data_IF_817470625340
#
_entry.id   IF_817470625340
#
_cell.length_a   1.000
_cell.length_b   1.000
_cell.length_c   1.000
_cell.angle_alpha   90.00
_cell.angle_beta   90.00
_cell.angle_gamma   90.00
#
_symmetry.space_group_name_H-M   'P 1'
#
loop_
_entity.id
_entity.type
_entity.pdbx_description
1 polymer ?
#
# COMPACT_ATOMS: atom_id res chain seq x y z
N UNK A 1 14.39 -27.05 43.32
CA UNK A 1 13.45 -27.69 42.27
C UNK A 1 13.82 -27.77 40.37
N UNK A 2 13.40 -28.35 39.65
CA UNK A 2 13.84 -27.98 38.32
C UNK A 2 12.95 -27.54 37.71
N UNK A 3 12.01 -27.03 38.32
CA UNK A 3 11.00 -25.57 37.72
C UNK A 3 11.62 -24.48 37.86
N UNK A 4 12.70 -24.19 38.75
CA UNK A 4 13.36 -22.67 38.87
C UNK A 4 14.34 -22.34 37.92
N UNK A 5 14.92 -23.39 37.41
CA UNK A 5 15.87 -23.53 36.53
C UNK A 5 15.75 -23.06 34.85
N UNK A 6 14.09 -23.97 34.21
CA UNK A 6 13.88 -23.63 33.06
C UNK A 6 13.28 -21.65 33.07
N UNK A 7 12.93 -21.79 34.37
CA UNK A 7 12.38 -19.92 34.24
C UNK A 7 13.81 -18.99 33.46
N UNK A 8 14.72 -19.13 34.33
CA UNK A 8 15.92 -18.53 33.85
C UNK A 8 16.70 -18.76 32.56
N UNK A 9 16.37 -19.55 31.97
CA UNK A 9 16.93 -20.22 30.38
C UNK A 9 16.28 -20.35 29.55
N UNK A 10 14.84 -18.95 29.00
CA UNK A 10 14.06 -19.39 28.03
C UNK A 10 14.76 -18.68 27.07
N UNK A 11 15.40 -17.69 27.38
CA UNK A 11 16.49 -16.84 25.95
C UNK A 11 17.79 -17.34 25.76
N UNK A 12 18.41 -18.84 25.84
CA UNK A 12 19.06 -18.97 24.94
C UNK A 12 19.00 -21.14 24.43
N UNK A 13 18.48 -21.00 23.49
CA UNK A 13 19.11 -21.78 22.56
C UNK A 13 19.18 -21.30 21.19
N UNK A 14 20.38 -20.54 21.01
CA UNK A 14 21.17 -20.79 19.36
C UNK A 14 22.36 -21.80 18.86
N UNK A 15 21.82 -22.32 17.59
CA UNK A 15 22.79 -22.80 16.77
C UNK A 15 23.68 -23.79 17.28
N UNK A 16 24.15 -24.96 17.09
CA UNK A 16 24.56 -25.07 15.52
C UNK A 16 25.23 -25.87 13.85
N UNK A 17 25.25 -25.77 12.94
CA UNK A 17 25.12 -26.37 11.54
C UNK A 17 25.09 -27.58 11.31
N UNK A 18 24.93 -27.95 10.41
CA UNK A 18 25.46 -29.00 9.33
C UNK A 18 24.39 -28.79 8.45
N UNK A 19 25.44 -28.72 6.90
CA UNK A 19 24.61 -28.95 5.14
C UNK A 19 23.71 -28.34 4.13
N UNK A 20 24.33 -27.31 4.03
CA UNK A 20 23.50 -27.96 2.32
C UNK A 20 22.35 -26.71 2.47
N UNK A 21 22.47 -25.41 2.00
CA UNK A 21 21.86 -25.00 0.88
C UNK A 21 19.94 -24.99 0.84
N UNK A 22 19.52 -24.50 1.69
CA UNK A 22 18.36 -23.96 1.33
C UNK A 22 17.15 -23.15 2.28
N UNK A 23 16.54 -22.50 2.45
CA UNK A 23 15.78 -21.43 2.39
C UNK A 23 16.64 -20.67 3.60
N UNK A 24 16.89 -19.38 3.22
CA UNK A 24 17.02 -17.49 3.97
C UNK A 24 15.68 -17.17 3.39
N UNK A 25 14.67 -17.96 4.32
CA UNK A 25 13.13 -16.94 4.17
C UNK A 25 13.53 -15.53 5.69
N UNK A 26 13.84 -15.12 5.28
CA UNK A 26 13.97 -13.25 5.90
C UNK A 26 12.49 -13.07 5.84
N UNK A 27 11.94 -13.10 6.95
CA UNK A 27 10.68 -12.50 7.19
C UNK A 27 10.85 -11.38 6.36
N UNK A 28 10.64 -10.77 5.28
CA UNK A 28 11.01 -9.52 4.40
C UNK A 28 10.16 -8.42 4.43
N UNK A 29 9.60 -7.84 5.45
CA UNK A 29 8.69 -7.21 5.92
C UNK A 29 9.17 -5.81 6.73
N UNK A 30 10.16 -6.25 7.36
CA UNK A 30 10.86 -4.73 8.05
C UNK A 30 11.14 -3.95 7.11
N UNK A 31 10.84 -2.45 7.19
CA UNK A 31 10.77 -1.39 6.45
C UNK A 31 9.51 -1.24 5.31
N UNK A 32 8.60 -2.26 5.11
CA UNK A 32 7.71 -1.85 4.31
C UNK A 32 6.22 -1.96 5.06
N UNK A 33 5.45 -1.18 4.06
CA UNK A 33 4.12 -1.05 4.51
C UNK A 33 3.13 -1.43 3.76
N UNK A 34 2.03 -2.21 4.85
CA UNK A 34 1.23 -2.94 4.10
C UNK A 34 -0.43 -2.12 3.41
N UNK A 35 -0.17 -2.05 1.84
CA UNK A 35 -0.95 -1.36 0.99
C UNK A 35 -1.97 -1.67 -0.03
N UNK A 36 -3.15 -1.01 -0.16
CA UNK A 36 -3.83 -1.40 -1.29
C UNK A 36 -4.24 -1.13 -2.37
N UNK A 37 -3.82 -1.75 -3.54
CA UNK A 37 -4.16 -0.87 -4.76
C UNK A 37 -5.86 -1.30 -4.68
N UNK A 38 -6.21 -0.23 -5.68
CA UNK A 38 -6.99 -0.28 -6.44
C UNK A 38 -7.17 0.31 -7.67
N UNK A 39 -6.75 -0.96 -9.08
CA UNK A 39 -7.12 -0.29 -10.74
C UNK A 39 -8.21 -0.18 -11.41
N UNK A 40 -8.33 1.03 -11.75
CA UNK A 40 -9.20 0.96 -13.05
C UNK A 40 -9.21 1.29 -14.09
N UNK A 41 -9.86 1.14 -15.15
CA UNK A 41 -10.07 1.32 -16.45
C UNK A 41 -9.18 2.82 -16.80
N UNK A 42 -9.97 3.93 -16.53
CA UNK A 42 -9.79 5.26 -16.90
C UNK A 42 -10.15 6.39 -15.40
N UNK A 43 -9.21 6.89 -15.16
CA UNK A 43 -9.59 8.05 -14.03
C UNK A 43 -8.61 9.50 -14.68
N UNK A 44 -10.08 10.50 -14.91
CA UNK A 44 -9.54 11.44 -15.39
C UNK A 44 -8.98 12.65 -14.25
N UNK A 45 -8.46 13.80 -14.95
CA UNK A 45 -8.84 14.99 -13.83
C UNK A 45 -9.12 16.14 -14.46
N UNK A 46 -9.91 16.58 -13.88
CA UNK A 46 -10.36 18.07 -13.97
C UNK A 46 -11.86 18.33 -13.59
N UNK A 47 -12.48 19.30 -14.16
CA UNK A 47 -14.33 19.53 -13.91
C UNK A 47 -14.69 19.19 -14.31
N UNK A 48 -14.84 18.36 -15.46
CA UNK A 48 -15.61 17.84 -16.58
C UNK A 48 -15.64 16.16 -15.76
N UNK A 49 -14.95 16.07 -15.05
CA UNK A 49 -15.28 14.48 -14.57
C UNK A 49 -15.80 14.20 -13.20
N UNK A 50 -16.97 14.33 -13.46
CA UNK A 50 -17.90 14.58 -12.22
C UNK A 50 -18.01 13.01 -11.28
N UNK A 51 -17.46 11.95 -11.91
CA UNK A 51 -17.38 10.33 -11.50
C UNK A 51 -15.91 10.31 -10.44
N UNK A 52 -15.21 11.05 -11.15
CA UNK A 52 -13.81 11.32 -10.18
C UNK A 52 -13.61 11.71 -9.83
N UNK A 53 -14.32 13.28 -8.90
CA UNK A 53 -14.51 14.15 -8.49
C UNK A 53 -15.66 13.11 -6.93
N UNK A 54 -16.52 12.98 -7.32
CA UNK A 54 -17.37 11.84 -6.29
C UNK A 54 -16.56 10.90 -5.67
N UNK A 55 -15.13 10.11 -6.20
CA UNK A 55 -14.60 9.22 -6.08
C UNK A 55 -13.85 10.04 -5.09
N UNK A 56 -13.09 11.04 -5.68
CA UNK A 56 -12.00 11.40 -4.46
C UNK A 56 -12.82 11.92 -3.20
N UNK A 57 -14.14 12.75 -3.38
CA UNK A 57 -15.09 12.83 -2.51
C UNK A 57 -15.23 11.75 -1.48
N UNK A 58 -15.43 10.65 -1.60
CA UNK A 58 -15.88 9.24 -1.17
C UNK A 58 -14.85 8.91 -0.19
N UNK A 59 -13.31 9.23 -0.84
CA UNK A 59 -12.29 8.50 -0.14
C UNK A 59 -12.24 9.99 1.16
N UNK A 60 -12.22 11.15 0.82
CA UNK A 60 -12.15 11.84 1.83
C UNK A 60 -12.97 11.54 2.99
N UNK A 61 -14.21 11.42 2.48
CA UNK A 61 -15.27 10.76 3.68
C UNK A 61 -14.71 9.71 4.57
N UNK A 62 -14.29 9.11 3.63
CA UNK A 62 -13.56 7.67 4.58
C UNK A 62 -12.37 7.82 4.97
N UNK A 63 -11.82 8.91 4.89
CA UNK A 63 -10.72 9.07 5.54
C UNK A 63 -9.45 8.39 5.21
N UNK A 64 -9.42 7.96 3.91
CA UNK A 64 -8.59 7.53 3.04
C UNK A 64 -7.30 7.86 3.16
N UNK A 65 -5.96 7.37 3.60
CA UNK A 65 -4.69 8.04 3.12
C UNK A 65 -4.17 6.92 2.35
N UNK A 66 -3.51 7.83 1.00
CA UNK A 66 -2.73 7.44 0.04
C UNK A 66 -2.47 8.14 -0.64
N UNK A 67 -2.69 7.68 -2.41
CA UNK A 67 -2.36 8.18 -3.99
C UNK A 67 -2.88 7.89 -4.85
N UNK A 68 -3.29 9.23 -5.92
CA UNK A 68 -4.56 8.87 -6.75
C UNK A 68 -3.50 8.97 -7.91
N UNK A 69 -3.56 8.25 -8.74
CA UNK A 69 -2.91 8.10 -10.31
C UNK A 69 -3.53 8.34 -11.04
N UNK A 70 -3.58 9.51 -11.98
CA UNK A 70 -4.92 9.62 -13.02
C UNK A 70 -4.06 9.19 -14.32
N UNK A 71 -5.11 8.49 -15.24
CA UNK A 71 -4.54 8.06 -16.73
C UNK A 71 -5.43 6.86 -17.19
N UNK A 72 -4.69 5.98 -17.77
CA UNK A 72 -4.94 4.48 -17.87
C UNK A 72 -3.59 3.91 -18.06
N UNK A 73 -3.70 2.61 -17.05
CA UNK A 73 -4.38 2.77 -15.75
C UNK A 73 -5.22 3.71 -15.17
N UNK A 74 -6.03 4.17 -14.34
CA UNK A 74 -6.07 5.01 -13.02
C UNK A 74 -5.79 3.90 -12.01
N UNK A 75 -5.01 4.48 -10.87
CA UNK A 75 -4.38 3.95 -9.61
C UNK A 75 -5.16 4.25 -8.07
N UNK A 76 -5.10 4.08 -7.31
CA UNK A 76 -5.72 4.51 -6.10
C UNK A 76 -4.59 3.41 -5.13
N UNK A 77 -3.39 4.05 -4.66
CA UNK A 77 -2.93 3.13 -3.57
C UNK A 77 -3.47 3.60 -2.21
N UNK A 78 -4.33 3.30 -1.31
CA UNK A 78 -4.66 3.19 0.14
C UNK A 78 -3.14 2.86 0.99
N UNK A 79 -3.16 3.22 1.87
CA UNK A 79 -1.40 3.13 2.74
C UNK A 79 -2.13 3.47 4.55
N UNK A 80 -1.34 2.72 5.51
CA UNK A 80 -2.11 2.69 6.57
C UNK A 80 -2.01 4.03 7.47
N UNK A 81 -2.64 4.57 7.95
CA UNK A 81 -3.35 3.61 9.42
C UNK A 81 -4.98 2.53 8.22
N UNK A 82 -4.94 3.33 7.11
CA UNK A 82 -6.31 2.09 6.43
C UNK A 82 -6.24 1.11 6.81
N UNK A 83 -7.17 0.46 6.65
CA UNK A 83 -7.55 -1.32 6.93
C UNK A 83 -7.60 -1.88 5.27
N UNK A 84 -7.95 -2.90 4.74
CA UNK A 84 -8.27 -3.94 3.87
C UNK A 84 -10.01 -3.63 3.64
N UNK A 85 -10.51 -3.69 4.99
CA UNK A 85 -11.90 -3.40 4.97
C UNK A 85 -12.32 -1.79 4.19
N UNK A 86 -11.47 -0.94 5.11
CA UNK A 86 -11.79 0.44 4.29
C UNK A 86 -11.75 0.67 2.69
N UNK A 87 -10.54 0.06 2.21
CA UNK A 87 -10.62 0.09 0.96
C UNK A 87 -11.51 -0.76 0.12
N UNK A 88 -11.65 -1.75 0.62
CA UNK A 88 -12.98 -2.79 0.09
C UNK A 88 -14.48 -1.39 -0.02
N UNK A 89 -14.64 -1.55 0.96
CA UNK A 89 -15.77 -0.06 1.45
C UNK A 89 -15.93 1.28 0.04
N UNK A 90 -14.69 1.28 0.17
CA UNK A 90 -14.01 2.67 -0.63
C UNK A 90 -14.71 2.08 -2.25
N UNK A 91 -14.00 0.67 -2.77
CA UNK A 91 -14.16 0.15 -3.88
C UNK A 91 -15.28 0.11 -4.48
N UNK A 92 -16.65 -0.61 -2.97
CA UNK A 92 -17.87 -0.57 -3.29
C UNK A 92 -18.11 0.66 -3.31
N UNK A 93 -18.39 1.56 -2.62
CA UNK A 93 -19.01 2.87 -2.87
C UNK A 93 -18.59 3.68 -4.28
N UNK A 94 -17.21 3.39 -4.90
CA UNK A 94 -16.84 3.76 -6.02
C UNK A 94 -17.20 3.22 -7.49
N UNK A 95 -17.99 1.84 -6.93
CA UNK A 95 -18.95 0.93 -7.99
C UNK A 95 -20.45 2.25 -7.89
N UNK A 96 -20.72 1.89 -6.70
CA UNK A 96 -21.98 3.31 -7.20
C UNK A 96 -21.91 4.16 -7.97
N UNK A 97 -21.06 5.18 -7.99
CA UNK A 97 -20.62 6.42 -8.95
C UNK A 97 -20.52 5.43 -10.35
N UNK A 98 -20.06 4.30 -10.17
CA UNK A 98 -19.85 3.72 -11.87
C UNK A 98 -18.43 3.88 -12.23
N UNK A 99 -17.79 3.74 -11.24
CA UNK A 99 -16.44 3.19 -11.56
C UNK A 99 -15.69 2.23 -10.45
N UNK A 100 -15.36 1.26 -10.99
CA UNK A 100 -15.28 -0.41 -11.11
C UNK A 100 -13.89 -0.93 -10.75
N UNK A 101 -13.45 -0.91 -9.57
CA UNK A 101 -12.01 -1.03 -9.51
C UNK A 101 -11.59 -2.54 -10.12
N UNK A 102 -10.92 -3.26 -10.83
CA UNK A 102 -10.75 -4.17 -10.75
C UNK A 102 -10.17 -5.48 -9.88
N UNK A 103 -10.50 -4.95 -8.78
CA UNK A 103 -10.05 -5.53 -7.44
C UNK A 103 -9.38 -4.67 -6.03
N UNK A 104 -9.14 -4.91 -5.16
CA UNK A 104 -8.28 -4.82 -4.34
C UNK A 104 -7.05 -5.45 -4.08
N UNK A 105 -5.74 -5.33 -4.34
CA UNK A 105 -4.76 -5.99 -4.50
C UNK A 105 -3.88 -5.65 -3.02
N UNK A 106 -3.57 -6.57 -2.49
CA UNK A 106 -2.81 -6.29 -0.95
C UNK A 106 -0.94 -6.27 -1.48
N UNK A 107 -0.50 -5.02 -1.27
CA UNK A 107 1.18 -4.81 -1.83
C UNK A 107 1.58 -4.31 -0.76
N UNK A 108 3.19 -4.49 -0.45
CA UNK A 108 3.58 -4.19 0.58
C UNK A 108 5.25 -3.32 -0.33
N UNK A 109 4.86 -1.83 -0.07
CA UNK A 109 5.56 -0.73 -0.35
C UNK A 109 6.29 -0.86 0.72
N UNK A 110 7.69 -0.18 -0.25
CA UNK A 110 8.72 0.50 1.13
C UNK A 110 8.49 1.60 1.33
N UNK A 111 8.58 1.91 2.95
CA UNK A 111 8.26 3.36 3.80
C UNK A 111 8.96 4.16 3.15
N UNK A 112 10.28 4.41 3.04
CA UNK A 112 11.58 5.14 2.62
C UNK A 112 10.70 5.52 1.13
N UNK A 113 10.04 4.83 0.55
CA UNK A 113 9.39 4.82 -0.94
C UNK A 113 8.49 6.09 -0.86
N UNK A 114 7.80 5.51 -0.11
CA UNK A 114 6.45 6.21 0.29
C UNK A 114 5.99 7.70 1.38
N UNK A 115 6.87 7.73 1.61
CA UNK A 115 7.74 9.04 2.35
C UNK A 115 8.17 9.52 1.30
N UNK A 116 8.85 9.57 0.69
CA UNK A 116 9.57 10.54 -0.47
C UNK A 116 8.66 10.47 -1.80
N UNK A 117 7.94 9.90 -2.08
CA UNK A 117 6.33 10.39 -2.60
C UNK A 117 5.73 10.88 -1.97
N UNK A 118 5.56 11.37 -0.80
CA UNK A 118 4.38 12.16 -0.21
C UNK A 118 3.69 11.25 0.29
N UNK A 119 3.61 10.03 0.10
CA UNK A 119 2.37 9.18 0.29
C UNK A 119 2.37 8.33 1.85
N UNK A 120 3.52 8.67 2.34
CA UNK A 120 3.39 8.12 3.58
C UNK A 120 4.02 9.07 4.95
N UNK A 121 3.35 8.51 6.34
CA UNK A 121 4.06 9.17 7.70
C UNK A 121 3.22 9.98 7.72
N UNK A 122 4.64 11.25 8.55
CA UNK A 122 3.91 12.22 9.14
C UNK A 122 3.98 13.60 8.01
N UNK A 123 4.04 13.75 6.65
CA UNK A 123 3.65 14.34 5.95
C UNK A 123 1.99 14.00 5.48
N UNK A 124 1.70 13.11 5.82
CA UNK A 124 0.00 12.59 5.04
C UNK A 124 -1.24 13.26 6.31
N UNK A 125 0.15 13.04 7.67
CA UNK A 125 -0.83 13.18 9.07
C UNK A 125 -0.95 14.88 8.69
N UNK A 126 0.27 15.18 8.68
CA UNK A 126 -0.14 16.80 8.44
C UNK A 126 -1.10 17.22 7.88
N UNK A 127 -1.24 16.74 6.18
CA UNK A 127 -2.20 16.74 5.34
C UNK A 127 -3.55 16.43 5.32
N UNK A 128 -3.74 15.55 6.82
CA UNK A 128 -5.02 15.16 7.16
C UNK A 128 -5.37 14.11 6.41
N UNK A 129 -4.38 13.08 5.62
CA UNK A 129 -4.96 12.09 5.99
C UNK A 129 -5.91 11.78 4.37
N UNK A 130 -5.26 12.78 3.41
CA UNK A 130 -6.14 12.65 1.95
C UNK A 130 -5.28 11.93 1.04
N UNK A 131 -6.23 11.29 0.24
CA UNK A 131 -4.89 11.08 -1.04
C UNK A 131 -4.74 11.95 -1.96
N UNK A 132 -3.62 12.14 -2.24
CA UNK A 132 -2.28 12.71 -3.03
C UNK A 132 -2.76 12.15 -4.72
N UNK A 133 -2.41 13.33 -5.32
CA UNK A 133 -2.42 13.26 -6.64
C UNK A 133 -0.93 12.51 -7.22
N UNK A 134 -0.77 11.52 -8.16
CA UNK A 134 0.57 11.30 -8.61
C UNK A 134 0.61 10.85 -10.03
N UNK A 135 2.12 11.31 -10.07
CA UNK A 135 2.16 10.76 -11.20
C UNK A 135 3.00 9.10 -11.39
N UNK A 136 3.08 8.83 -12.89
CA UNK A 136 3.96 7.78 -12.66
C UNK A 136 5.76 7.57 -12.19
N UNK A 137 6.16 9.10 -12.21
CA UNK A 137 7.62 9.17 -11.47
C UNK A 137 7.20 9.05 -9.99
N UNK A 138 6.33 9.32 -9.48
CA UNK A 138 6.05 9.00 -7.60
C UNK A 138 5.35 7.95 -7.73
N UNK A 139 5.24 6.98 -8.21
CA UNK A 139 4.17 5.75 -7.77
C UNK A 139 5.62 4.98 -8.40
N UNK A 140 6.35 5.31 -9.27
CA UNK A 140 7.63 4.37 -9.14
C UNK A 140 9.08 4.86 -7.60
N UNK A 141 8.53 6.14 -7.54
CA UNK A 141 9.44 6.42 -6.25
C UNK A 141 9.02 5.82 -4.97
N UNK A 142 7.39 5.74 -4.87
CA UNK A 142 6.60 4.89 -3.93
C UNK A 142 7.34 3.41 -3.85
N UNK A 143 7.31 2.59 -4.65
CA UNK A 143 8.11 1.30 -5.18
C UNK A 143 9.53 1.61 -4.75
N UNK A 144 10.03 2.06 -4.76
CA UNK A 144 11.79 2.36 -4.19
C UNK A 144 12.49 2.15 -5.57
N UNK A 145 12.20 2.72 -6.44
CA UNK A 145 12.48 2.30 -7.86
C UNK A 145 12.90 0.59 -8.25
N UNK A 146 12.23 -0.01 -7.61
CA UNK A 146 11.89 -1.27 -8.12
C UNK A 146 10.74 -1.34 -9.20
N UNK A 147 11.42 -1.55 -10.42
CA UNK A 147 10.31 -1.26 -12.17
C UNK A 147 9.49 -2.68 -11.63
N UNK A 148 9.88 -4.21 -11.21
CA UNK A 148 9.30 -5.39 -11.72
C UNK A 148 8.23 -4.99 -10.34
N UNK A 149 8.00 -4.15 -9.41
CA UNK A 149 6.86 -3.78 -8.64
C UNK A 149 6.45 -3.30 -8.97
N UNK A 150 6.25 -1.94 -9.52
CA UNK A 150 5.89 -0.65 -10.58
C UNK A 150 5.61 -1.32 -11.55
N UNK A 151 5.51 -2.39 -12.31
CA UNK A 151 4.74 -3.27 -13.24
C UNK A 151 3.94 -3.59 -12.65
N UNK A 152 3.99 -4.28 -11.63
CA UNK A 152 2.52 -5.26 -11.00
C UNK A 152 2.01 -4.34 -10.40
N UNK A 153 2.42 -2.84 -9.75
CA UNK A 153 1.32 -2.20 -9.18
C UNK A 153 0.58 -1.59 -10.65
N UNK A 154 0.99 -1.40 -11.65
CA UNK A 154 0.63 -0.57 -13.11
C UNK A 154 -0.69 -2.19 -13.47
N UNK A 155 -0.70 -2.97 -13.22
CA UNK A 155 -1.05 -4.36 -13.91
C UNK A 155 -0.46 -4.95 -15.18
N UNK A 156 0.61 -4.09 -15.52
CA UNK A 156 1.67 -4.88 -16.47
C UNK A 156 2.16 -5.99 -16.48
N UNK A 157 1.73 -7.51 -17.52
CA UNK A 157 2.88 -8.62 -17.26
C UNK A 157 4.02 -8.28 -18.20
#
# INVERSE_FOLDING_TARGET
MIFDWIAENKDSCLTISSGDGSVMNYDSREGKSQCFVLRYNHLFTGPEHKKEKAMVDAAKKAGLQGGILWGTPGIVVVVPDSTEEDAKEYGFECRTIGKRPDGVEEIWLPNNGLETAGMGGLAQQKRGGKLQELDTAGLRTACGNDEDLLRHVLGVK
#
